data_IF_963308444981
#
_entry.id   IF_963308444981
#
_cell.length_a   1.000
_cell.length_b   1.000
_cell.length_c   1.000
_cell.angle_alpha   90.00
_cell.angle_beta   90.00
_cell.angle_gamma   90.00
#
_symmetry.space_group_name_H-M   'P 1'
#
loop_
_entity.id
_entity.type
_entity.pdbx_description
1 polymer ?
#
# COMPACT_ATOMS: atom_id res chain seq x y z
N UNK A 1 0.04 -38.42 2.80
CA UNK A 1 1.42 -37.89 2.24
C UNK A 1 1.73 -37.25 1.38
N UNK A 2 2.07 -36.19 1.77
CA UNK A 2 2.36 -35.16 0.79
C UNK A 2 3.94 -34.99 0.35
N UNK A 3 3.96 -35.31 -0.45
CA UNK A 3 5.12 -35.71 -1.55
C UNK A 3 6.18 -34.63 -1.08
N UNK A 4 7.19 -34.82 -1.31
CA UNK A 4 8.29 -33.53 -0.99
C UNK A 4 8.40 -32.82 -2.48
N UNK A 5 8.41 -31.05 -2.35
CA UNK A 5 8.53 -30.40 -3.88
C UNK A 5 9.77 -31.32 -4.65
N UNK A 6 9.39 -30.89 -5.93
CA UNK A 6 10.51 -31.47 -6.92
C UNK A 6 11.32 -30.31 -6.88
N UNK A 7 12.59 -31.10 -7.07
CA UNK A 7 13.97 -29.69 -6.65
C UNK A 7 13.12 -28.50 -7.63
N UNK A 8 12.67 -28.86 -9.07
CA UNK A 8 12.85 -27.34 -9.90
C UNK A 8 11.19 -26.61 -9.34
N UNK A 9 10.20 -27.07 -8.42
CA UNK A 9 9.32 -26.27 -7.47
C UNK A 9 10.25 -25.82 -6.39
N UNK A 10 11.17 -25.68 -5.66
CA UNK A 10 11.90 -25.26 -4.24
C UNK A 10 12.83 -24.42 -5.81
N UNK A 11 13.49 -24.43 -6.47
CA UNK A 11 14.21 -23.26 -7.53
C UNK A 11 13.36 -22.44 -7.58
N UNK A 12 11.89 -22.30 -8.79
CA UNK A 12 10.87 -21.27 -8.90
C UNK A 12 10.74 -20.64 -7.76
N UNK A 13 10.64 -21.13 -6.55
CA UNK A 13 10.06 -20.54 -5.21
C UNK A 13 10.99 -19.76 -4.94
N UNK A 14 12.38 -20.08 -4.64
CA UNK A 14 13.43 -19.57 -4.16
C UNK A 14 13.51 -18.15 -5.12
N UNK A 15 13.39 -18.23 -6.25
CA UNK A 15 13.99 -17.26 -7.31
C UNK A 15 12.54 -16.18 -7.18
N UNK A 16 11.42 -16.66 -6.78
CA UNK A 16 10.24 -15.56 -6.61
C UNK A 16 10.39 -15.04 -5.46
N UNK A 17 11.13 -15.90 -4.35
CA UNK A 17 11.23 -15.47 -2.63
C UNK A 17 12.37 -14.04 -2.86
N UNK A 18 13.48 -14.69 -3.08
CA UNK A 18 14.89 -13.48 -3.44
C UNK A 18 14.31 -12.01 -4.25
N UNK A 19 13.33 -12.62 -5.38
CA UNK A 19 13.13 -11.64 -6.31
C UNK A 19 12.07 -10.64 -5.62
N UNK A 20 11.64 -10.95 -4.64
CA UNK A 20 10.13 -10.33 -4.20
C UNK A 20 9.87 -10.06 -2.88
N UNK A 21 10.70 -10.87 -2.00
CA UNK A 21 10.72 -10.75 -0.01
C UNK A 21 10.58 -9.43 -0.05
N UNK A 22 11.63 -8.60 0.05
CA UNK A 22 12.13 -7.31 -0.03
C UNK A 22 10.94 -6.12 -0.21
N UNK A 23 10.34 -5.96 -1.22
CA UNK A 23 9.31 -5.20 -1.98
C UNK A 23 7.85 -5.25 -0.60
N UNK A 24 7.70 -7.17 -1.00
CA UNK A 24 6.23 -7.68 -0.29
C UNK A 24 6.40 -7.51 1.60
N UNK A 25 7.59 -7.13 2.06
CA UNK A 25 7.76 -6.97 3.38
C UNK A 25 7.37 -5.53 3.35
N UNK A 26 8.22 -4.44 2.61
CA UNK A 26 7.78 -2.91 2.41
C UNK A 26 6.22 -2.62 2.02
N UNK A 27 5.65 -3.36 1.08
CA UNK A 27 4.27 -3.15 1.09
C UNK A 27 3.43 -3.75 2.13
N UNK A 28 4.08 -4.46 3.21
CA UNK A 28 3.07 -4.78 4.10
C UNK A 28 3.35 -3.83 5.27
N UNK A 29 4.79 -3.44 5.87
CA UNK A 29 4.99 -2.20 6.29
C UNK A 29 4.41 -1.16 6.21
N UNK A 30 4.11 -0.65 4.93
CA UNK A 30 4.12 0.39 4.71
C UNK A 30 2.27 0.55 5.14
N UNK A 31 1.50 -0.55 5.37
CA UNK A 31 0.29 -1.04 6.21
C UNK A 31 -0.33 -0.79 7.16
N UNK A 32 0.68 -1.82 7.74
CA UNK A 32 0.56 -2.41 9.33
C UNK A 32 1.50 -1.57 10.17
N UNK A 33 1.18 -1.09 11.34
CA UNK A 33 2.25 -0.44 12.00
C UNK A 33 3.34 -1.27 13.13
N UNK A 34 2.57 -2.46 13.45
CA UNK A 34 3.30 -2.90 14.18
C UNK A 34 4.50 -4.12 13.32
N UNK A 35 5.74 -4.04 13.69
CA UNK A 35 6.64 -4.54 12.49
C UNK A 35 6.78 -6.25 12.89
N UNK A 36 6.49 -6.71 13.76
CA UNK A 36 6.57 -8.16 13.93
C UNK A 36 5.55 -9.00 13.09
N UNK A 37 4.29 -7.91 13.32
CA UNK A 37 3.24 -8.44 12.09
C UNK A 37 3.42 -8.34 10.34
N UNK A 38 4.22 -7.69 10.93
CA UNK A 38 4.71 -7.34 9.11
C UNK A 38 5.53 -8.10 8.48
N UNK A 39 6.37 -8.92 9.55
CA UNK A 39 7.17 -10.03 9.05
C UNK A 39 6.23 -11.36 9.11
N UNK A 40 5.40 -11.51 10.20
CA UNK A 40 4.30 -13.22 10.12
C UNK A 40 3.50 -12.84 8.97
N UNK A 41 2.89 -11.37 8.19
CA UNK A 41 2.16 -11.42 7.05
C UNK A 41 2.74 -11.92 5.94
N UNK A 42 4.29 -11.31 6.03
CA UNK A 42 4.89 -11.61 4.87
C UNK A 42 5.50 -12.78 4.92
N UNK A 43 5.29 -13.51 6.05
CA UNK A 43 5.67 -15.17 6.36
C UNK A 43 4.31 -16.11 5.40
N UNK A 44 3.37 -15.68 6.27
CA UNK A 44 2.45 -16.16 5.70
C UNK A 44 1.94 -16.19 3.77
N UNK A 45 2.18 -14.92 3.17
CA UNK A 45 1.98 -14.57 1.91
C UNK A 45 2.61 -15.39 1.21
N UNK A 46 4.09 -15.72 1.85
CA UNK A 46 5.14 -16.77 0.90
C UNK A 46 4.34 -18.00 1.13
N UNK A 47 3.86 -18.67 2.50
CA UNK A 47 3.24 -19.64 2.60
C UNK A 47 2.19 -20.47 2.15
N UNK A 48 1.72 -19.37 1.49
CA UNK A 48 0.46 -19.31 0.30
C UNK A 48 0.67 -19.56 -0.90
N UNK A 49 2.35 -18.82 -0.98
CA UNK A 49 3.01 -18.82 -2.60
C UNK A 49 2.77 -20.17 -2.78
N UNK A 50 3.95 -20.58 -1.55
CA UNK A 50 4.43 -21.72 -1.72
C UNK A 50 3.61 -23.30 -1.75
N UNK A 51 2.10 -22.77 -1.41
CA UNK A 51 1.43 -24.37 -1.50
C UNK A 51 0.34 -24.18 -2.66
N UNK A 52 0.62 -23.14 -3.48
CA UNK A 52 -0.36 -22.39 -4.63
C UNK A 52 0.90 -22.26 -6.07
N UNK A 53 1.97 -22.95 -5.54
CA UNK A 53 3.11 -22.55 -6.75
C UNK A 53 2.70 -23.26 -8.11
N UNK A 54 1.43 -24.45 -8.50
CA UNK A 54 1.38 -24.68 -9.68
C UNK A 54 0.44 -23.16 -9.91
N UNK A 55 -0.15 -22.70 -9.26
CA UNK A 55 -1.27 -21.25 -10.13
C UNK A 55 -0.33 -20.11 -9.70
N UNK A 56 1.16 -20.03 -9.73
CA UNK A 56 1.98 -19.02 -9.90
C UNK A 56 1.99 -18.56 -11.58
N UNK A 57 1.82 -17.47 -11.97
CA UNK A 57 2.07 -16.92 -13.13
C UNK A 57 3.48 -17.22 -13.80
N UNK A 58 3.48 -17.56 -15.21
CA UNK A 58 5.02 -18.15 -15.65
C UNK A 58 5.82 -17.07 -15.77
N UNK A 59 4.97 -15.86 -15.90
CA UNK A 59 6.22 -14.23 -16.17
C UNK A 59 6.60 -14.04 -14.43
N UNK A 60 7.81 -13.19 -14.75
CA UNK A 60 8.42 -12.71 -13.30
C UNK A 60 7.18 -11.76 -12.60
N UNK A 61 7.06 -10.97 -13.71
CA UNK A 61 6.07 -9.83 -13.73
C UNK A 61 4.62 -9.88 -13.39
N UNK A 62 3.91 -10.82 -13.70
CA UNK A 62 2.40 -11.33 -13.36
C UNK A 62 2.55 -12.26 -12.04
N UNK A 63 3.85 -13.20 -12.00
CA UNK A 63 3.99 -13.71 -10.33
C UNK A 63 4.58 -12.60 -9.30
N UNK A 64 4.92 -11.39 -9.33
CA UNK A 64 4.81 -11.04 -8.53
C UNK A 64 3.88 -10.02 -8.31
N UNK A 65 3.00 -9.34 -9.63
CA UNK A 65 1.22 -8.89 -9.05
C UNK A 65 0.85 -10.03 -8.11
N UNK A 66 0.66 -11.14 -8.46
CA UNK A 66 -0.14 -12.14 -8.14
C UNK A 66 0.30 -12.30 -6.54
N UNK A 67 1.79 -12.40 -6.49
CA UNK A 67 2.10 -12.30 -5.09
C UNK A 67 1.62 -11.23 -4.07
N UNK A 68 1.69 -9.71 -4.53
CA UNK A 68 0.82 -8.61 -3.93
C UNK A 68 -0.83 -8.97 -3.67
N UNK A 69 -1.36 -9.45 -4.68
CA UNK A 69 -2.60 -9.47 -4.51
C UNK A 69 -2.69 -11.00 -2.97
N UNK A 70 -2.04 -11.86 -3.05
CA UNK A 70 -1.72 -12.23 -2.02
C UNK A 70 -1.73 -11.90 -0.67
N UNK A 71 -0.52 -10.97 -0.75
CA UNK A 71 -0.05 -10.27 0.30
C UNK A 71 -1.38 -9.17 0.97
N UNK A 72 -2.00 -8.58 -0.11
CA UNK A 72 -3.16 -7.70 0.47
C UNK A 72 -4.33 -8.81 0.42
N UNK A 73 -4.81 -9.64 0.87
CA UNK A 73 -5.57 -10.65 1.28
C UNK A 73 -5.37 -11.12 2.67
N UNK A 74 -3.82 -11.77 2.94
CA UNK A 74 -3.69 -11.68 4.18
C UNK A 74 -3.41 -10.35 5.17
N UNK A 75 -3.18 -9.34 4.16
CA UNK A 75 -3.30 -8.15 5.10
C UNK A 75 -5.18 -7.59 5.64
N UNK A 76 -5.87 -8.18 4.19
CA UNK A 76 -7.26 -8.20 4.93
C UNK A 76 -8.13 -9.49 5.81
N UNK A 77 -7.15 -10.20 5.64
CA UNK A 77 -7.76 -11.23 6.81
C UNK A 77 -7.54 -11.20 8.24
N UNK A 78 -5.83 -10.27 8.52
CA UNK A 78 -5.63 -9.82 9.94
C UNK A 78 -6.35 -8.41 10.55
N UNK A 79 -6.68 -8.22 9.20
CA UNK A 79 -7.23 -6.81 10.00
C UNK A 79 -8.96 -6.97 10.22
N UNK A 80 -9.57 -8.15 9.89
CA UNK A 80 -10.60 -8.56 10.55
C UNK A 80 -10.67 -8.47 12.13
N UNK A 81 -9.15 -8.56 12.86
CA UNK A 81 -9.79 -8.72 14.19
C UNK A 81 -9.79 -7.59 14.98
N UNK A 82 -9.09 -6.08 14.76
CA UNK A 82 -9.59 -5.04 15.73
C UNK A 82 -9.13 -3.20 15.15
N UNK A 83 -8.10 -3.35 14.12
CA UNK A 83 -7.52 -1.88 13.81
C UNK A 83 -7.84 -1.29 12.72
N UNK A 84 -9.13 -1.57 11.81
CA UNK A 84 -9.17 -1.53 10.46
C UNK A 84 -9.16 -0.43 9.90
N UNK A 85 -8.67 0.93 10.54
CA UNK A 85 -8.91 2.48 10.16
C UNK A 85 -7.53 3.36 10.48
N UNK A 86 -7.62 3.21 11.88
CA UNK A 86 -6.95 4.30 12.69
C UNK A 86 -5.43 4.16 12.33
N UNK A 87 -4.58 3.09 12.67
CA UNK A 87 -3.27 3.36 12.98
C UNK A 87 -2.36 3.33 11.50
N UNK A 88 -2.95 1.88 10.35
CA UNK A 88 -3.25 1.86 9.34
C UNK A 88 -2.96 3.54 8.54
N UNK A 89 -3.95 4.27 8.62
CA UNK A 89 -4.01 5.71 7.97
C UNK A 89 -2.95 6.51 8.79
N UNK A 90 -2.25 6.50 9.38
CA UNK A 90 -1.04 7.74 9.98
C UNK A 90 -0.08 7.02 9.58
N UNK A 91 0.66 6.06 9.33
CA UNK A 91 1.92 5.93 9.08
C UNK A 91 1.86 5.59 7.45
N UNK A 92 0.79 5.75 6.41
CA UNK A 92 0.52 5.57 5.35
C UNK A 92 0.41 7.13 4.86
N UNK A 93 -0.22 8.14 5.79
CA UNK A 93 -0.33 9.31 5.62
C UNK A 93 1.16 9.71 5.69
N UNK A 94 1.99 9.19 6.38
CA UNK A 94 3.89 10.05 6.59
C UNK A 94 4.53 9.66 5.20
N UNK A 95 4.41 8.44 4.77
CA UNK A 95 4.59 8.13 3.45
C UNK A 95 4.15 8.16 1.93
N UNK A 96 3.18 8.80 2.04
CA UNK A 96 2.43 8.96 1.33
C UNK A 96 2.29 10.38 0.72
N UNK A 97 2.44 11.28 1.87
CA UNK A 97 2.90 12.71 1.76
C UNK A 97 4.22 13.13 1.34
N UNK A 98 5.30 12.38 1.47
CA UNK A 98 6.61 12.45 0.67
C UNK A 98 6.51 12.20 -0.60
N UNK A 99 6.12 11.35 -0.91
CA UNK A 99 5.90 11.21 -2.47
C UNK A 99 4.78 11.97 -3.03
N UNK A 100 3.48 12.40 -2.61
CA UNK A 100 3.00 13.57 -2.94
C UNK A 100 3.02 14.66 -3.15
N UNK A 101 3.95 15.02 -2.00
CA UNK A 101 4.92 16.50 -2.15
C UNK A 101 5.19 16.53 -3.33
N UNK A 102 5.78 15.44 -3.81
CA UNK A 102 6.71 15.63 -5.04
C UNK A 102 6.08 15.54 -6.35
N UNK A 103 4.41 15.15 -6.39
CA UNK A 103 3.61 14.98 -7.38
C UNK A 103 3.15 16.44 -6.95
N UNK A 104 3.58 17.53 -6.37
CA UNK A 104 2.81 19.34 -6.85
C UNK A 104 1.73 19.39 -5.60
N UNK A 105 1.47 18.39 -4.71
CA UNK A 105 0.15 18.44 -3.66
C UNK A 105 0.24 19.33 -2.92
N UNK A 106 1.15 19.91 -3.01
CA UNK A 106 2.05 20.71 -1.56
C UNK A 106 2.12 20.32 0.23
N UNK A 107 2.73 21.19 0.55
CA UNK A 107 3.03 20.62 1.46
C UNK A 107 1.81 20.86 3.16
N UNK A 108 1.38 19.43 3.17
CA UNK A 108 0.08 19.58 4.58
C UNK A 108 0.36 19.04 5.79
N UNK A 109 0.07 19.54 6.72
CA UNK A 109 0.34 18.57 8.33
C UNK A 109 0.53 17.22 7.93
N UNK A 110 0.77 16.44 8.70
CA UNK A 110 0.86 14.86 8.95
C UNK A 110 -0.70 14.94 9.45
N UNK A 111 -1.04 15.75 10.36
CA UNK A 111 -2.66 15.94 11.05
C UNK A 111 -3.95 15.72 10.15
N UNK A 112 -3.73 16.85 9.11
CA UNK A 112 -4.69 17.10 8.21
C UNK A 112 -4.59 16.38 6.99
N UNK A 113 -3.25 15.76 6.48
CA UNK A 113 -3.22 14.25 5.53
C UNK A 113 -3.74 13.22 6.44
N UNK A 114 -3.83 12.95 7.81
CA UNK A 114 -4.25 11.39 7.94
C UNK A 114 -5.48 11.46 8.10
N UNK A 115 -6.46 12.70 8.60
CA UNK A 115 -7.87 13.05 8.48
C UNK A 115 -8.40 13.05 6.91
N UNK A 116 -7.77 13.39 6.08
CA UNK A 116 -8.30 13.65 4.96
C UNK A 116 -8.06 12.08 4.16
N UNK A 117 -7.50 11.29 4.89
CA UNK A 117 -7.24 9.98 3.88
C UNK A 117 -8.06 9.07 4.92
N UNK A 118 -8.50 9.21 6.18
CA UNK A 118 -9.79 8.48 6.71
C UNK A 118 -10.87 8.86 6.27
N UNK A 119 -10.95 10.15 5.38
CA UNK A 119 -12.55 10.30 4.61
C UNK A 119 -12.65 9.70 3.37
N UNK A 120 -11.58 9.11 2.78
CA UNK A 120 -11.48 8.69 1.37
C UNK A 120 -12.36 6.72 1.94
N UNK A 121 -12.91 6.60 1.02
CA UNK A 121 -13.36 5.72 0.58
C UNK A 121 -12.45 4.32 0.74
N UNK A 122 -12.71 2.82 1.19
CA UNK A 122 -11.56 1.87 1.57
C UNK A 122 -11.28 1.67 -0.11
N UNK A 123 -11.99 1.28 -1.43
CA UNK A 123 -11.46 1.16 -2.61
C UNK A 123 -10.34 2.61 -2.83
N UNK A 124 -10.95 3.76 -2.69
CA UNK A 124 -9.88 4.54 -3.05
C UNK A 124 -8.66 4.38 -1.80
N UNK A 125 -8.36 4.50 -0.95
CA UNK A 125 -7.26 4.14 -0.19
C UNK A 125 -6.29 3.52 -0.78
N UNK A 126 -7.02 1.98 -1.13
CA UNK A 126 -6.16 0.79 -1.80
C UNK A 126 -5.57 1.25 -3.17
N UNK A 127 -6.49 2.31 -3.93
CA UNK A 127 -5.69 2.23 -4.94
C UNK A 127 -4.33 3.54 -4.97
N UNK A 128 -5.05 4.50 -4.30
CA UNK A 128 -3.93 5.79 -3.70
C UNK A 128 -2.40 4.83 -3.16
N UNK A 129 -2.94 3.68 -2.26
CA UNK A 129 -1.82 3.22 -1.87
C UNK A 129 -0.93 2.11 -2.81
N UNK A 130 -1.64 1.82 -4.08
CA UNK A 130 -0.85 0.67 -4.74
C UNK A 130 -0.26 1.96 -5.53
N UNK A 131 -0.49 2.84 -6.03
CA UNK A 131 -0.27 4.07 -6.55
C UNK A 131 1.00 4.89 -6.45
N UNK A 132 1.52 4.80 -5.20
CA UNK A 132 2.18 5.37 -4.35
C UNK A 132 3.81 3.98 -4.41
N UNK A 133 3.41 3.18 -4.97
CA UNK A 133 4.54 2.27 -5.34
C UNK A 133 5.37 2.06 -6.24
N UNK A 134 6.19 2.64 -6.80
CA UNK A 134 7.00 3.01 -7.81
C UNK A 134 7.34 1.29 -8.90
N UNK A 135 7.15 0.51 -7.97
CA UNK A 135 7.13 -0.82 -7.79
C UNK A 135 5.84 -1.46 -8.81
N UNK A 136 4.83 -0.59 -8.54
CA UNK A 136 3.29 -1.59 -9.05
C UNK A 136 2.91 -0.64 -10.11
N UNK A 137 2.92 -1.23 -11.34
CA UNK A 137 1.98 -0.44 -12.60
C UNK A 137 0.81 -0.46 -12.51
N UNK A 138 0.38 0.43 -13.37
CA UNK A 138 -1.43 0.34 -13.63
C UNK A 138 -1.81 -0.85 -13.79
N UNK A 139 -1.57 -1.62 -14.26
CA UNK A 139 -1.81 -3.25 -14.69
C UNK A 139 -2.21 -4.22 -13.59
N UNK A 140 -1.09 -4.04 -13.19
CA UNK A 140 -0.32 -4.88 -12.04
C UNK A 140 -1.67 -4.41 -10.72
N UNK A 141 -1.73 -3.23 -10.91
CA UNK A 141 -2.25 -2.92 -9.33
C UNK A 141 -4.14 -3.06 -9.87
N UNK A 142 -4.79 -2.87 -11.11
CA UNK A 142 -5.98 -3.38 -11.55
C UNK A 142 -6.09 -5.20 -11.52
N UNK A 143 -5.13 -5.76 -11.32
CA UNK A 143 -4.68 -7.33 -11.17
C UNK A 143 -4.96 -7.47 -9.53
N UNK A 144 -4.19 -6.83 -8.49
CA UNK A 144 -4.41 -6.95 -7.22
C UNK A 144 -5.51 -6.92 -6.89
N UNK A 145 -6.39 -5.44 -7.27
CA UNK A 145 -7.98 -5.30 -6.97
C UNK A 145 -8.93 -6.12 -7.59
N UNK A 146 -8.53 -6.86 -8.73
CA UNK A 146 -9.86 -7.74 -9.23
C UNK A 146 -10.19 -6.98 -10.05
N UNK A 147 -9.56 -5.71 -11.12
CA UNK A 147 -10.72 -5.14 -11.42
C UNK A 147 -9.96 -4.42 -13.07
N UNK A 148 -11.06 -3.67 -13.79
CA UNK A 148 -9.96 -3.68 -14.94
C UNK A 148 -9.11 -2.57 -15.05
N UNK A 149 -8.40 -2.41 -15.44
CA UNK A 149 -6.82 -1.68 -15.71
C UNK A 149 -7.51 0.06 -15.95
N UNK A 150 -8.37 0.43 -17.10
CA UNK A 150 -9.70 1.48 -17.10
C UNK A 150 -10.44 1.95 -15.62
N UNK A 151 -11.23 1.08 -14.56
CA UNK A 151 -11.61 1.33 -14.00
C UNK A 151 -11.01 1.24 -13.19
N UNK A 152 -9.46 0.97 -12.35
CA UNK A 152 -8.30 1.18 -11.55
C UNK A 152 -7.56 2.93 -12.10
N UNK A 153 -7.53 2.74 -13.20
CA UNK A 153 -7.26 4.56 -13.56
C UNK A 153 -8.33 5.58 -12.78
N UNK A 154 -9.80 4.71 -13.41
CA UNK A 154 -10.48 6.09 -13.17
C UNK A 154 -10.98 5.49 -11.44
N UNK A 155 -10.84 5.14 -10.43
CA UNK A 155 -10.84 4.73 -9.14
C UNK A 155 -9.67 5.70 -8.60
N UNK A 156 -8.20 5.79 -8.87
CA UNK A 156 -7.09 6.44 -9.22
C UNK A 156 -7.59 7.85 -9.06
N UNK A 157 -7.95 8.29 -10.05
CA UNK A 157 -8.28 9.50 -10.31
C UNK A 157 -9.01 10.46 -9.29
N UNK A 158 -10.31 9.52 -9.33
CA UNK A 158 -11.30 9.91 -8.47
C UNK A 158 -10.91 9.95 -7.25
N UNK A 159 -9.49 9.04 -6.77
CA UNK A 159 -9.17 8.88 -4.98
C UNK A 159 -8.30 10.54 -4.96
N UNK A 160 -7.23 10.99 -5.84
CA UNK A 160 -6.66 11.96 -6.05
C UNK A 160 -7.22 12.58 -5.70
N UNK A 161 -8.73 13.08 -6.65
CA UNK A 161 -9.47 14.76 -6.61
C UNK A 161 -10.28 14.44 -5.20
N UNK A 162 -10.58 13.39 -4.41
CA UNK A 162 -11.21 12.99 -3.25
C UNK A 162 -10.29 13.40 -2.04
N UNK A 163 -8.98 13.64 -1.97
CA UNK A 163 -7.72 13.40 -1.31
C UNK A 163 -7.82 15.37 -1.72
N UNK A 164 -7.02 15.35 -2.18
CA UNK A 164 -7.06 16.86 -2.65
C UNK A 164 -8.12 17.64 -2.07
N UNK A 165 -10.03 17.34 -2.29
CA UNK A 165 -10.83 18.12 -1.63
C UNK A 165 -10.98 17.50 -0.16
N UNK A 166 -10.26 16.99 0.32
CA UNK A 166 -10.63 16.43 1.83
C UNK A 166 -9.02 17.44 2.68
N UNK A 167 -8.00 17.80 2.05
CA UNK A 167 -7.20 18.21 1.90
C UNK A 167 -7.15 19.99 2.04
N UNK A 168 -7.95 20.39 0.77
CA UNK A 168 -8.71 21.84 0.85
C UNK A 168 -9.19 22.51 1.92
N UNK A 169 -10.45 21.58 2.58
CA UNK A 169 -11.76 21.61 3.38
C UNK A 169 -10.27 21.65 4.72
N UNK A 170 -8.98 21.45 5.02
CA UNK A 170 -8.64 21.96 6.11
C UNK A 170 -8.24 23.25 5.39
N UNK A 171 -7.87 24.73 5.69
CA UNK A 171 -7.20 25.99 5.57
C UNK A 171 -5.84 25.30 6.01
N UNK A 172 -4.62 26.12 5.16
CA UNK A 172 -3.06 25.87 5.73
C UNK A 172 -3.04 26.06 7.05
N UNK A 173 -2.49 25.57 8.12
CA UNK A 173 -2.09 26.36 9.44
C UNK A 173 -1.82 27.22 9.20
N UNK A 174 -2.27 28.91 9.16
CA UNK A 174 -1.52 29.64 9.17
C UNK A 174 0.01 29.89 10.28
N UNK A 175 0.91 30.03 8.75
CA UNK A 175 2.25 30.01 9.41
C UNK A 175 2.15 31.59 10.48
N UNK A 176 2.05 30.99 11.71
CA UNK A 176 1.86 32.03 13.05
C UNK A 176 2.79 32.72 12.98
N UNK A 177 3.14 34.24 12.12
CA UNK A 177 4.02 35.15 12.38
C UNK A 177 4.36 35.83 13.27
N UNK A 178 5.73 35.76 13.97
CA UNK A 178 5.91 35.71 15.49
C UNK A 178 5.85 37.64 15.35
N UNK A 179 4.60 38.02 16.22
CA UNK A 179 4.33 39.61 15.98
C UNK A 179 5.47 40.14 16.65
N UNK A 180 6.73 41.00 15.86
CA UNK A 180 7.58 41.45 16.54
C UNK A 180 7.18 42.46 17.47
N UNK A 181 6.85 42.61 18.75
CA UNK A 181 6.33 44.22 19.25
C UNK A 181 8.24 44.70 19.01
N UNK A 182 7.70 45.88 18.05
CA UNK A 182 8.49 46.80 18.50
C UNK A 182 8.00 47.75 19.30
N UNK A 183 8.46 47.87 20.69
CA UNK A 183 8.26 48.58 21.66
C UNK A 183 9.51 49.66 21.37
N UNK A 184 8.58 51.15 21.21
CA UNK A 184 9.81 52.59 21.09
C UNK A 184 8.57 53.17 22.19
#
# INVERSE_FOLDING_TARGET
MNSPPLPQDQERFRALYDATYEPVLRFIQRRIPEEHRAEDVTHETFLVAWRRLDTLPDTAEDARAWLFGVARKCLLAEGKSRFRRTALSVRLSLEVRTQVSDEGLGAFDRAEFAQAWNKLRPAEQEALALALWDDISSADAARILHISTAAYRTRLNRARTSLRHHLDIFPPAVPTRPYLRTHS
#
